data_IF_620135108279
#
_entry.id   IF_620135108279
#
_cell.length_a   1.000
_cell.length_b   1.000
_cell.length_c   1.000
_cell.angle_alpha   90.00
_cell.angle_beta   90.00
_cell.angle_gamma   90.00
#
_symmetry.space_group_name_H-M   'P 1'
#
loop_
_entity.id
_entity.type
_entity.pdbx_description
1 polymer ?
#
# COMPACT_ATOMS: atom_id res chain seq x y z
N UNK A 1 27.18 4.91 3.58
CA UNK A 1 27.25 4.69 2.49
C UNK A 1 27.27 6.03 1.57
N UNK A 2 27.78 6.77 1.63
CA UNK A 2 28.56 8.30 0.78
C UNK A 2 29.03 7.73 -0.28
N UNK A 3 28.26 7.93 -1.45
CA UNK A 3 28.76 7.49 -2.98
C UNK A 3 29.33 9.15 -3.23
N UNK A 4 30.74 9.30 -3.98
CA UNK A 4 31.06 10.81 -4.73
C UNK A 4 29.95 10.71 -5.66
N UNK A 5 29.44 12.02 -5.18
CA UNK A 5 28.61 12.37 -6.48
C UNK A 5 29.10 13.20 -7.66
N UNK A 6 30.54 13.51 -7.29
CA UNK A 6 31.19 13.91 -8.60
C UNK A 6 31.67 13.66 -10.09
N UNK A 7 31.26 12.26 -10.18
CA UNK A 7 31.31 11.88 -11.17
C UNK A 7 30.08 10.94 -11.73
N UNK A 8 29.23 11.18 -10.85
CA UNK A 8 27.38 11.11 -11.27
C UNK A 8 26.97 12.39 -11.59
N UNK A 9 25.89 11.99 -13.21
CA UNK A 9 24.93 12.84 -12.93
C UNK A 9 23.64 12.94 -12.31
N UNK A 10 23.13 13.98 -12.49
CA UNK A 10 21.88 14.42 -11.25
C UNK A 10 21.38 13.29 -11.53
N UNK A 11 20.76 12.85 -12.83
CA UNK A 11 19.77 11.42 -13.56
C UNK A 11 20.14 10.33 -12.65
N UNK A 12 21.34 10.40 -12.70
CA UNK A 12 21.67 9.08 -11.69
C UNK A 12 21.80 9.13 -10.68
N UNK A 13 22.14 9.96 -9.56
CA UNK A 13 21.99 10.78 -8.32
C UNK A 13 20.27 10.34 -8.35
N UNK A 14 19.02 10.42 -8.95
CA UNK A 14 18.10 10.53 -8.34
C UNK A 14 17.52 8.95 -8.81
N UNK A 15 18.32 8.21 -9.58
CA UNK A 15 17.49 6.69 -10.03
C UNK A 15 18.02 5.93 -8.48
N UNK A 16 19.21 6.59 -8.01
CA UNK A 16 20.03 5.62 -7.04
C UNK A 16 19.73 6.06 -6.06
N UNK A 17 18.77 6.89 -5.53
CA UNK A 17 18.64 7.79 -4.48
C UNK A 17 16.74 6.93 -4.17
N UNK A 18 16.45 7.06 -5.57
CA UNK A 18 14.53 6.15 -5.72
C UNK A 18 14.87 4.92 -5.60
N UNK A 19 15.67 3.86 -6.06
CA UNK A 19 16.34 2.64 -5.82
C UNK A 19 16.67 2.61 -4.41
N UNK A 20 17.55 3.28 -3.64
CA UNK A 20 17.35 2.91 -2.24
C UNK A 20 16.11 3.10 -1.39
N UNK A 21 15.55 4.34 -1.34
CA UNK A 21 14.50 4.31 -1.01
C UNK A 21 13.37 3.14 -1.22
N UNK A 22 13.16 2.67 -2.38
CA UNK A 22 12.36 1.23 -2.43
C UNK A 22 13.09 0.40 -2.07
N UNK A 23 14.17 0.01 -1.83
CA UNK A 23 14.48 -1.18 -1.05
C UNK A 23 14.53 -0.72 0.29
N UNK A 24 14.54 0.25 0.74
CA UNK A 24 14.06 0.40 2.51
C UNK A 24 13.23 0.20 2.37
N UNK A 25 11.69 1.04 1.85
CA UNK A 25 10.68 0.68 2.86
C UNK A 25 9.82 -0.67 1.88
N UNK A 26 10.68 -1.58 1.09
CA UNK A 26 10.57 -3.26 0.84
C UNK A 26 10.85 -3.76 1.55
N UNK A 27 11.99 -3.93 2.12
CA UNK A 27 12.34 -4.10 3.68
C UNK A 27 11.58 -3.91 4.69
N UNK A 28 11.15 -3.10 5.13
CA UNK A 28 10.22 -2.33 6.12
C UNK A 28 9.17 -3.15 5.85
N UNK A 29 8.56 -3.02 4.89
CA UNK A 29 6.94 -3.63 4.29
C UNK A 29 6.77 -5.03 4.44
N UNK A 30 8.32 -5.42 4.44
CA UNK A 30 8.33 -7.17 4.42
C UNK A 30 8.06 -7.72 6.14
N UNK A 31 8.86 -6.55 7.09
CA UNK A 31 8.84 -6.91 8.60
C UNK A 31 7.61 -6.65 9.10
N UNK A 32 7.15 -5.51 8.59
CA UNK A 32 5.44 -5.13 9.29
C UNK A 32 4.88 -6.26 8.43
N UNK A 33 4.68 -6.23 7.62
CA UNK A 33 3.77 -7.78 7.20
C UNK A 33 3.69 -8.99 7.60
N UNK A 34 4.82 -9.41 7.94
CA UNK A 34 5.53 -10.87 8.80
C UNK A 34 4.85 -10.38 10.37
N UNK A 35 5.12 -9.15 10.88
CA UNK A 35 4.89 -9.15 11.84
C UNK A 35 3.31 -9.07 12.12
N UNK A 36 2.57 -8.29 11.32
CA UNK A 36 0.89 -8.41 11.44
C UNK A 36 0.51 -9.73 10.75
N UNK A 37 0.84 -10.33 10.39
CA UNK A 37 0.32 -11.87 9.99
C UNK A 37 0.88 -12.49 11.31
N UNK A 38 1.62 -12.59 11.78
CA UNK A 38 2.13 -13.30 13.51
C UNK A 38 0.82 -13.04 14.52
N UNK A 39 0.31 -11.63 14.25
CA UNK A 39 -0.42 -11.54 15.48
C UNK A 39 -2.03 -11.49 14.80
N UNK A 40 -2.26 -11.65 13.27
CA UNK A 40 -3.47 -12.25 12.45
C UNK A 40 -4.52 -13.23 13.30
N UNK A 41 -6.05 -12.30 13.30
CA UNK A 41 -6.84 -13.15 13.59
C UNK A 41 -7.27 -14.05 12.03
N UNK A 42 -7.58 -15.16 11.96
CA UNK A 42 -8.04 -15.64 11.01
C UNK A 42 -9.24 -15.48 10.45
N UNK A 43 -10.26 -15.37 11.85
CA UNK A 43 -11.64 -14.86 11.88
C UNK A 43 -12.14 -13.67 11.57
N UNK A 44 -11.37 -12.93 12.01
CA UNK A 44 -11.77 -11.60 11.65
C UNK A 44 -11.29 -10.79 10.18
N UNK A 45 -10.24 -11.20 9.69
CA UNK A 45 -9.32 -11.05 8.55
C UNK A 45 -8.63 -12.21 8.08
N UNK A 46 -9.85 -13.24 6.66
CA UNK A 46 -9.57 -14.06 5.98
C UNK A 46 -7.98 -13.79 5.29
N UNK A 47 -8.03 -12.78 4.58
CA UNK A 47 -6.85 -12.75 3.99
C UNK A 47 -5.39 -12.14 4.85
N UNK A 48 -4.39 -12.84 4.27
CA UNK A 48 -2.93 -12.29 4.79
C UNK A 48 -2.76 -10.89 4.64
N UNK A 49 -1.89 -9.75 5.25
CA UNK A 49 -1.27 -8.66 5.24
C UNK A 49 -0.45 -8.71 3.91
N UNK A 50 -0.47 -8.27 2.97
CA UNK A 50 0.54 -8.08 1.91
C UNK A 50 1.91 -6.80 2.51
N UNK A 51 2.80 -6.92 1.79
CA UNK A 51 3.64 -5.95 2.10
C UNK A 51 3.87 -4.95 1.99
N UNK A 52 2.94 -4.79 0.19
CA UNK A 52 2.28 -3.83 -0.49
C UNK A 52 1.50 -3.17 0.11
N UNK A 53 0.24 -3.09 1.58
CA UNK A 53 -0.28 -3.04 2.17
C UNK A 53 0.36 -1.74 3.07
N UNK A 54 1.64 -1.94 2.90
CA UNK A 54 2.47 -1.07 4.26
C UNK A 54 3.59 -0.10 3.19
N UNK A 55 3.80 -0.70 2.05
CA UNK A 55 4.35 0.36 1.43
C UNK A 55 4.19 1.37 0.89
N UNK A 56 4.96 2.62 1.10
CA UNK A 56 4.26 3.95 0.52
C UNK A 56 4.76 4.31 -0.35
N UNK A 57 5.41 3.71 -1.41
CA UNK A 57 5.71 4.02 -2.42
C UNK A 57 4.87 3.21 -3.62
N UNK A 58 4.43 2.37 -3.15
CA UNK A 58 3.31 1.49 -3.77
C UNK A 58 2.17 2.15 -4.02
N UNK A 59 1.25 2.32 -5.41
CA UNK A 59 0.34 2.87 -5.64
C UNK A 59 -0.65 1.59 -4.98
N UNK A 60 -1.79 2.50 -4.35
CA UNK A 60 -3.08 1.99 -4.39
C UNK A 60 -4.08 2.59 -5.33
N UNK A 61 -4.38 1.09 -6.31
CA UNK A 61 -5.39 0.71 -6.91
C UNK A 61 -6.35 1.87 -6.54
N UNK A 62 -7.27 2.66 -7.13
CA UNK A 62 -8.62 3.48 -6.28
C UNK A 62 -9.53 2.14 -6.26
N UNK A 63 -10.06 1.61 -5.30
CA UNK A 63 -11.17 1.17 -4.93
C UNK A 63 -12.32 1.90 -5.78
N UNK A 64 -12.77 0.84 -7.25
CA UNK A 64 -13.65 1.02 -8.18
C UNK A 64 -15.18 1.09 -7.25
N UNK A 65 -15.56 2.50 -6.69
CA UNK A 65 -16.42 2.73 -5.77
C UNK A 65 -17.72 2.75 -6.99
N UNK A 66 -18.79 1.67 -6.81
CA UNK A 66 -19.87 1.55 -8.03
C UNK A 66 -20.53 2.89 -7.84
N UNK A 67 -20.96 3.71 -8.43
CA UNK A 67 -21.84 4.83 -8.49
C UNK A 67 -22.96 4.24 -8.26
N UNK A 68 -23.77 4.20 -7.38
CA UNK A 68 -25.35 3.95 -7.14
C UNK A 68 -26.14 5.37 -7.17
N UNK A 69 -27.25 5.37 -8.22
CA UNK A 69 -27.65 6.36 -7.76
C UNK A 69 -28.33 6.55 -6.12
N UNK A 70 -28.81 7.53 -5.74
CA UNK A 70 -29.16 7.91 -4.08
C UNK A 70 -30.67 7.27 -4.22
N UNK A 71 -31.53 6.93 -5.17
CA UNK A 71 -32.59 6.31 -4.94
C UNK A 71 -32.57 4.87 -4.14
N UNK A 72 -31.20 3.98 -4.45
CA UNK A 72 -31.19 2.76 -3.71
C UNK A 72 -31.14 2.93 -2.23
N UNK A 73 -30.88 4.17 -1.46
CA UNK A 73 -30.84 4.30 -0.02
C UNK A 73 -32.46 4.40 0.55
N UNK A 74 -33.35 4.89 -0.28
CA UNK A 74 -34.82 4.60 0.10
C UNK A 74 -35.20 2.85 -0.23
N UNK A 75 -34.33 2.14 -0.98
CA UNK A 75 -35.17 0.91 -1.13
C UNK A 75 -34.30 0.22 -0.10
N UNK A 76 -33.08 0.45 0.34
CA UNK A 76 -32.48 -0.10 1.60
C UNK A 76 -33.19 0.32 2.89
N UNK A 77 -33.22 1.50 3.24
CA UNK A 77 -34.07 2.38 4.91
C UNK A 77 -35.31 2.41 4.46
N UNK A 78 -35.60 2.33 3.97
CA UNK A 78 -37.64 2.98 3.54
C UNK A 78 -38.45 1.45 3.80
N UNK A 79 -38.36 0.89 2.16
CA UNK A 79 -39.19 -0.11 1.75
C UNK A 79 -38.42 -1.66 2.15
N UNK A 80 -37.82 -1.53 3.09
CA UNK A 80 -37.68 -2.77 3.93
C UNK A 80 -38.34 -3.09 5.20
N UNK A 81 -39.45 -2.60 5.46
CA UNK A 81 -40.54 -2.94 6.83
C UNK A 81 -41.63 -4.15 6.17
#
# INVERSE_FOLDING_TARGET
MGVDPNPLTLRELIWMVGARRQDQWSHTAAVLALTANVHRNPKKRSKPYSPAEFHPLVERKPVAISKTGIRVLKRVFVDKR
#
